data_IF_600361537908
#
_entry.id   IF_600361537908
#
_cell.length_a   1.000
_cell.length_b   1.000
_cell.length_c   1.000
_cell.angle_alpha   90.00
_cell.angle_beta   90.00
_cell.angle_gamma   90.00
#
_symmetry.space_group_name_H-M   'P 1'
#
loop_
_entity.id
_entity.type
_entity.pdbx_description
1 polymer ?
#
# COMPACT_ATOMS: atom_id res chain seq x y z
N UNK A 1 0.24 -17.72 -0.88
CA UNK A 1 1.79 -16.75 -0.28
C UNK A 1 1.32 -15.97 0.95
N UNK A 2 2.10 -16.33 1.88
CA UNK A 2 2.10 -15.95 3.34
C UNK A 2 2.19 -14.54 3.34
N UNK A 3 1.79 -13.09 3.35
CA UNK A 3 2.60 -12.31 3.66
C UNK A 3 3.85 -11.96 4.97
N UNK A 4 4.65 -11.80 4.19
CA UNK A 4 5.93 -11.42 5.27
C UNK A 4 5.72 -10.63 5.95
N UNK A 5 5.80 -10.46 7.64
CA UNK A 5 5.77 -9.60 8.51
C UNK A 5 7.49 -8.86 9.02
N UNK A 6 7.61 -7.71 9.15
CA UNK A 6 8.86 -7.25 9.40
C UNK A 6 8.30 -6.39 10.86
N UNK A 7 9.05 -6.53 11.99
CA UNK A 7 8.84 -5.69 13.31
C UNK A 7 8.90 -4.69 13.16
N UNK A 8 10.10 -3.81 12.29
CA UNK A 8 9.69 -2.67 12.21
C UNK A 8 9.43 -1.91 11.37
N UNK A 9 8.84 -2.38 10.23
CA UNK A 9 8.56 -1.78 8.73
C UNK A 9 7.31 -2.75 8.93
N UNK A 10 6.36 -1.63 8.87
CA UNK A 10 4.93 -2.38 8.69
C UNK A 10 4.02 -2.28 7.81
N UNK A 11 3.46 -2.49 6.44
CA UNK A 11 2.70 -2.35 5.66
C UNK A 11 1.04 -2.36 5.91
N UNK A 12 0.41 -1.22 6.15
CA UNK A 12 -0.81 -1.38 6.61
C UNK A 12 -1.70 -1.74 5.59
N UNK A 13 -1.98 -0.75 4.48
CA UNK A 13 -1.91 -1.04 3.62
C UNK A 13 -2.08 -0.43 2.01
N UNK A 14 -2.23 -0.96 0.66
CA UNK A 14 -1.88 -0.18 -0.79
C UNK A 14 -3.48 0.36 -0.81
N UNK A 15 -3.30 1.36 -1.55
CA UNK A 15 -3.99 2.23 -2.44
C UNK A 15 -4.01 2.69 -4.33
N UNK A 16 -5.02 2.40 -4.81
CA UNK A 16 -4.60 2.91 -6.56
C UNK A 16 -5.60 3.24 -6.76
N UNK A 17 -5.09 4.50 -7.04
CA UNK A 17 -6.45 5.62 -7.24
C UNK A 17 -6.14 5.68 -9.16
N UNK A 18 -7.02 5.29 -9.81
CA UNK A 18 -7.44 5.37 -11.27
C UNK A 18 -7.66 6.75 -11.63
N UNK A 19 -6.52 7.70 -12.79
CA UNK A 19 -6.48 9.39 -12.28
C UNK A 19 -6.80 9.25 -13.66
N UNK A 20 -7.01 8.85 -15.05
CA UNK A 20 -7.36 9.01 -16.57
C UNK A 20 -7.94 7.47 -16.68
N UNK A 21 -8.64 7.81 -17.54
CA UNK A 21 -9.28 6.66 -18.58
C UNK A 21 -9.29 7.53 -19.76
N UNK A 22 -7.97 7.05 -20.77
CA UNK A 22 -7.49 7.98 -22.07
C UNK A 22 -8.82 7.90 -23.18
N UNK A 23 -10.08 7.28 -22.90
CA UNK A 23 -11.16 7.18 -24.00
C UNK A 23 -12.19 7.64 -23.40
N UNK A 24 -12.60 8.36 -22.32
CA UNK A 24 -13.50 9.27 -21.86
C UNK A 24 -14.21 10.15 -22.63
N UNK A 25 -14.26 10.66 -23.91
CA UNK A 25 -14.81 11.89 -24.02
C UNK A 25 -16.38 11.84 -23.44
N UNK A 26 -15.76 13.41 -22.79
CA UNK A 26 -16.76 14.71 -22.18
C UNK A 26 -18.00 14.28 -21.66
N UNK A 27 -18.45 13.90 -20.87
CA UNK A 27 -19.91 13.94 -19.91
C UNK A 27 -19.47 14.31 -18.64
N UNK A 28 -19.42 15.92 -17.65
CA UNK A 28 -19.78 16.33 -16.48
C UNK A 28 -19.08 15.72 -15.77
N UNK A 29 -18.30 16.52 -15.27
CA UNK A 29 -16.92 17.05 -14.22
C UNK A 29 -17.43 16.56 -12.70
N UNK A 30 -17.75 14.77 -11.87
CA UNK A 30 -17.56 14.62 -10.95
C UNK A 30 -16.17 13.96 -10.97
N UNK A 31 -15.36 14.39 -10.52
CA UNK A 31 -13.81 13.69 -10.37
C UNK A 31 -14.04 12.33 -9.44
N UNK A 32 -14.83 11.69 -9.74
CA UNK A 32 -14.64 10.60 -8.38
C UNK A 32 -13.90 9.40 -9.81
N UNK A 33 -12.53 9.75 -8.84
CA UNK A 33 -11.77 8.35 -9.46
C UNK A 33 -11.25 7.59 -8.58
N UNK A 34 -12.06 6.21 -9.28
CA UNK A 34 -11.79 4.86 -8.78
C UNK A 34 -10.73 4.72 -7.82
N UNK A 35 -10.70 4.60 -6.19
CA UNK A 35 -10.03 3.98 -5.35
C UNK A 35 -10.34 2.90 -5.34
N UNK A 36 -8.74 1.85 -4.87
CA UNK A 36 -9.23 0.64 -4.89
C UNK A 36 -8.25 0.70 -3.31
N UNK A 37 -8.29 0.62 -2.17
CA UNK A 37 -8.36 0.00 -1.07
C UNK A 37 -7.99 -1.43 -1.06
N UNK A 38 -6.65 -1.84 -0.48
CA UNK A 38 -6.04 -3.36 -0.34
C UNK A 38 -5.55 -3.36 0.73
N UNK A 39 -6.46 -4.26 1.86
CA UNK A 39 -5.24 -4.27 2.98
C UNK A 39 -4.17 -5.38 2.81
N UNK A 40 -3.33 -4.94 4.02
CA UNK A 40 -1.84 -5.42 3.86
C UNK A 40 -1.56 -5.82 5.19
N UNK A 41 -1.50 -5.46 5.84
CA UNK A 41 -1.30 -6.22 7.62
C UNK A 41 -2.92 -6.79 7.83
N UNK A 42 -1.97 -7.91 8.17
CA UNK A 42 -3.16 -9.17 8.37
C UNK A 42 -3.97 -10.11 7.05
N UNK A 43 -3.65 -9.33 6.24
CA UNK A 43 -3.88 -10.28 5.31
C UNK A 43 -3.66 -11.56 4.78
N UNK A 44 -4.27 -12.11 3.86
CA UNK A 44 -3.89 -13.57 3.76
C UNK A 44 -3.13 -13.50 2.12
N UNK A 45 -3.67 -12.63 1.48
CA UNK A 45 -3.17 -12.27 -0.04
C UNK A 45 -3.60 -10.77 -0.24
N UNK A 46 -2.46 -10.28 -1.51
CA UNK A 46 -2.53 -8.90 -1.54
C UNK A 46 -2.93 -9.54 -3.01
N UNK A 47 -4.26 -8.79 -3.57
CA UNK A 47 -4.71 -9.17 -5.03
C UNK A 47 -5.30 -7.83 -5.26
N UNK A 48 -4.52 -6.89 -6.15
CA UNK A 48 -4.95 -6.00 -7.28
C UNK A 48 -6.03 -6.05 -8.35
N UNK A 49 -6.20 -5.25 -8.87
CA UNK A 49 -7.54 -5.84 -9.93
C UNK A 49 -7.89 -4.29 -10.16
N UNK A 50 -7.01 -4.42 -11.69
CA UNK A 50 -7.18 -2.79 -12.47
C UNK A 50 -8.00 -3.18 -14.07
N UNK A 51 -8.63 -2.03 -14.32
CA UNK A 51 -8.93 -2.03 -15.85
C UNK A 51 -7.74 -2.04 -16.69
N UNK A 52 -7.67 -2.30 -17.88
CA UNK A 52 -6.31 -2.12 -18.97
C UNK A 52 -6.78 -1.01 -19.76
N UNK A 53 -5.39 0.34 -20.10
CA UNK A 53 -4.99 1.19 -20.74
C UNK A 53 -5.44 2.76 -19.79
N UNK A 54 -5.79 2.18 -18.31
CA UNK A 54 -6.14 3.47 -17.64
C UNK A 54 -4.30 3.44 -16.86
N UNK A 55 -4.77 4.70 -16.74
CA UNK A 55 -3.20 5.71 -15.66
C UNK A 55 -4.36 5.33 -14.34
N UNK A 56 -2.96 5.25 -13.44
CA UNK A 56 -3.00 4.68 -11.90
C UNK A 56 -1.97 5.32 -11.25
N UNK A 57 -2.55 5.66 -9.80
CA UNK A 57 -1.39 6.12 -8.84
C UNK A 57 -1.17 5.31 -7.72
N UNK A 58 -0.19 4.53 -7.62
CA UNK A 58 -0.17 3.60 -6.50
C UNK A 58 0.42 4.07 -5.06
N UNK A 59 -0.28 4.05 -3.77
CA UNK A 59 0.46 4.82 -2.75
C UNK A 59 0.51 3.21 -1.46
N UNK A 60 1.47 3.78 -1.05
CA UNK A 60 1.33 3.19 0.24
C UNK A 60 1.77 3.90 2.12
N UNK A 61 0.89 2.57 2.25
CA UNK A 61 0.79 3.35 3.78
C UNK A 61 1.52 2.28 4.48
N UNK A 62 2.28 2.91 5.83
CA UNK A 62 3.21 2.10 6.04
C UNK A 62 3.57 2.98 7.50
N UNK A 63 3.97 2.20 8.73
CA UNK A 63 4.52 2.40 10.10
C UNK A 63 5.99 2.25 10.21
N UNK A 64 6.58 3.04 10.59
CA UNK A 64 8.01 2.26 11.30
C UNK A 64 7.82 2.51 12.46
N UNK A 65 8.46 1.77 13.33
CA UNK A 65 8.61 1.24 14.92
C UNK A 65 9.61 1.41 15.78
N UNK A 66 10.75 0.31 15.53
CA UNK A 66 11.65 0.72 16.41
C UNK A 66 12.92 1.47 16.65
N UNK A 67 13.07 1.71 15.39
CA UNK A 67 14.39 2.31 14.31
C UNK A 67 13.65 3.19 13.11
N UNK A 68 15.00 3.92 12.96
CA UNK A 68 14.98 5.14 11.94
C UNK A 68 15.35 4.53 10.91
N UNK A 69 14.65 5.03 9.64
CA UNK A 69 15.41 3.67 8.62
C UNK A 69 15.55 5.21 7.21
N UNK A 70 17.08 5.65 6.78
CA UNK A 70 17.13 6.39 5.83
C UNK A 70 17.82 6.02 4.84
N UNK A 71 17.09 6.95 3.87
CA UNK A 71 17.11 6.45 2.21
C UNK A 71 17.21 5.26 2.01
N UNK A 72 15.28 4.61 2.21
CA UNK A 72 14.78 4.17 2.02
C UNK A 72 14.31 3.56 0.25
N UNK A 73 14.72 2.58 0.07
CA UNK A 73 14.47 2.35 -1.49
C UNK A 73 13.49 1.53 -1.98
N UNK A 74 12.64 1.20 -2.94
CA UNK A 74 11.55 0.54 -2.85
C UNK A 74 11.99 -0.40 -4.63
N UNK A 75 11.71 -1.34 -4.83
CA UNK A 75 12.06 -1.95 -5.80
C UNK A 75 10.41 -3.00 -6.14
N UNK A 76 10.43 -2.75 -7.08
CA UNK A 76 8.81 -3.80 -7.93
C UNK A 76 9.96 -4.56 -9.37
N UNK A 77 9.46 -5.75 -9.09
CA UNK A 77 9.60 -6.61 -10.34
C UNK A 77 8.63 -7.27 -10.65
N UNK A 78 7.49 -6.93 -12.41
CA UNK A 78 6.71 -7.43 -12.14
C UNK A 78 6.53 -8.43 -13.45
N UNK A 79 6.37 -9.67 -13.30
CA UNK A 79 6.41 -11.02 -14.20
C UNK A 79 5.07 -11.24 -14.87
N UNK A 80 5.05 -11.76 -16.35
CA UNK A 80 3.88 -12.57 -16.79
C UNK A 80 4.03 -13.50 -17.28
N UNK A 81 3.62 -14.72 -16.85
CA UNK A 81 4.27 -16.08 -17.24
C UNK A 81 5.57 -16.65 -17.29
N UNK A 82 6.05 -15.94 -15.94
CA UNK A 82 7.54 -16.20 -15.47
C UNK A 82 8.98 -15.25 -16.34
N UNK A 83 8.26 -14.62 -16.83
CA UNK A 83 8.71 -13.27 -17.73
C UNK A 83 8.94 -12.25 -17.22
N UNK A 84 9.89 -11.68 -16.87
CA UNK A 84 9.98 -9.89 -16.12
C UNK A 84 9.42 -9.27 -17.19
N UNK A 85 8.16 -8.65 -17.01
CA UNK A 85 7.92 -7.53 -17.93
C UNK A 85 8.17 -5.96 -17.84
N UNK A 86 8.35 -6.04 -16.14
CA UNK A 86 9.37 -4.43 -16.09
C UNK A 86 9.61 -4.92 -14.40
N UNK A 87 10.62 -3.70 -14.23
CA UNK A 87 11.27 -3.06 -13.12
C UNK A 87 11.46 -1.95 -12.66
N UNK A 88 11.13 -1.82 -11.63
CA UNK A 88 11.03 -0.35 -11.20
C UNK A 88 11.21 -0.40 -9.80
N UNK A 89 12.37 0.78 -9.64
CA UNK A 89 13.39 1.43 -8.48
C UNK A 89 12.90 2.48 -8.01
N UNK A 90 12.91 3.45 -7.11
CA UNK A 90 12.61 4.39 -6.75
C UNK A 90 13.18 4.74 -5.00
N UNK A 91 13.98 5.42 -4.95
CA UNK A 91 14.30 6.23 -3.15
C UNK A 91 12.42 7.18 -2.70
N UNK A 92 11.94 6.00 -1.66
CA UNK A 92 10.69 6.38 -1.19
C UNK A 92 10.57 7.22 0.12
N UNK A 93 12.25 7.41 0.69
CA UNK A 93 12.51 8.66 1.72
C UNK A 93 13.26 7.92 2.94
N UNK A 94 13.40 9.06 3.85
CA UNK A 94 13.69 8.52 5.21
C UNK A 94 12.58 8.55 6.25
N UNK A 95 12.45 7.57 7.11
CA UNK A 95 11.40 7.92 8.30
C UNK A 95 11.95 7.47 9.26
N UNK A 96 11.60 8.06 10.34
CA UNK A 96 11.92 8.04 11.76
C UNK A 96 10.87 7.05 12.33
N UNK A 97 10.58 6.59 13.82
CA UNK A 97 9.62 5.60 14.54
C UNK A 97 8.54 6.44 14.13
N UNK A 98 7.42 6.20 13.60
CA UNK A 98 6.14 6.59 13.96
C UNK A 98 5.47 6.88 15.24
N UNK A 99 5.00 8.37 15.51
CA UNK A 99 4.82 8.54 16.48
C UNK A 99 3.25 8.00 17.51
N UNK A 100 3.40 7.71 18.87
CA UNK A 100 2.09 7.15 19.05
C UNK A 100 1.25 7.95 19.66
N UNK A 101 -0.06 8.22 19.09
CA UNK A 101 -0.93 8.99 19.42
C UNK A 101 -1.83 8.32 20.96
N UNK A 102 -1.05 8.69 21.78
CA UNK A 102 -2.10 8.56 23.09
C UNK A 102 -3.47 9.77 22.66
N UNK A 103 -4.69 8.52 23.05
CA UNK A 103 -5.68 8.95 23.33
C UNK A 103 -6.20 10.20 24.34
N UNK A 104 -5.65 11.09 24.19
CA UNK A 104 -6.83 12.34 25.75
C UNK A 104 -8.01 11.88 25.45
N UNK A 105 -8.46 11.21 26.57
CA UNK A 105 -9.89 11.17 27.18
C UNK A 105 -10.21 12.50 26.85
N UNK A 106 -10.88 12.55 27.33
CA UNK A 106 -11.89 14.02 27.18
C UNK A 106 -12.51 14.10 27.91
N UNK A 107 -12.24 14.42 29.31
CA UNK A 107 -13.13 14.10 30.38
C UNK A 107 -14.27 15.41 30.53
N UNK A 108 -15.49 14.48 30.26
CA UNK A 108 -16.51 15.21 30.75
C UNK A 108 -16.77 14.77 31.91
N UNK A 109 -16.93 15.51 32.90
CA UNK A 109 -17.22 15.19 34.46
C UNK A 109 -19.16 14.94 34.43
N UNK A 110 -18.70 13.66 34.68
CA UNK A 110 -20.48 13.37 35.61
C UNK A 110 -20.60 11.40 35.93
N UNK A 111 -20.07 11.00 37.09
CA UNK A 111 -20.40 10.47 37.92
C UNK A 111 -20.58 8.75 37.42
N UNK A 112 -19.48 8.02 37.91
CA UNK A 112 -19.70 6.91 38.69
C UNK A 112 -20.44 5.35 38.62
N UNK A 113 -19.35 4.65 38.80
CA UNK A 113 -19.56 3.06 39.06
C UNK A 113 -20.50 2.16 37.89
N UNK A 114 -19.18 1.33 37.54
CA UNK A 114 -18.89 -0.05 37.83
C UNK A 114 -17.78 -0.71 37.47
N UNK A 115 -17.18 -1.42 38.21
CA UNK A 115 -16.10 -2.09 37.24
C UNK A 115 -16.37 -3.44 36.59
N UNK A 116 -16.10 -3.80 35.06
CA UNK A 116 -15.67 -5.05 35.01
C UNK A 116 -14.27 -4.92 34.35
N UNK A 117 -13.63 -5.57 34.33
CA UNK A 117 -12.15 -6.13 34.19
C UNK A 117 -12.20 -6.64 32.66
N UNK A 118 -12.25 -6.06 31.60
CA UNK A 118 -11.84 -6.25 30.36
C UNK A 118 -10.63 -5.87 29.94
N UNK A 119 -9.52 -6.54 29.90
CA UNK A 119 -8.47 -6.52 29.05
C UNK A 119 -8.94 -5.94 27.82
N UNK A 120 -9.19 -4.47 27.49
CA UNK A 120 -9.67 -4.25 26.18
C UNK A 120 -7.63 -3.17 25.95
N UNK A 121 -7.33 -4.16 24.79
CA UNK A 121 -6.39 -3.72 24.39
C UNK A 121 -6.14 -2.58 24.13
N UNK A 122 -5.74 -1.75 24.49
CA UNK A 122 -5.60 -0.35 24.16
C UNK A 122 -5.30 -0.17 23.07
N UNK A 123 -5.94 0.10 21.48
CA UNK A 123 -5.20 0.35 20.56
C UNK A 123 -4.81 1.37 20.02
N UNK A 124 -3.25 1.14 20.57
CA UNK A 124 -2.30 2.26 20.42
C UNK A 124 -2.54 2.97 18.93
N UNK A 125 -2.92 4.05 18.64
CA UNK A 125 -3.47 4.98 16.83
C UNK A 125 -1.60 5.56 16.93
N UNK A 126 -1.16 4.46 15.99
CA UNK A 126 0.43 4.83 15.13
C UNK A 126 0.38 5.15 14.11
N UNK A 127 0.81 6.56 14.00
CA UNK A 127 0.92 7.56 12.99
C UNK A 127 1.38 6.95 11.69
N UNK A 128 0.64 7.06 10.64
CA UNK A 128 1.24 5.96 9.25
C UNK A 128 1.69 7.02 8.20
N UNK A 129 2.35 6.66 7.85
CA UNK A 129 3.59 7.55 6.70
C UNK A 129 2.42 6.89 5.35
N UNK A 130 2.63 8.10 4.33
CA UNK A 130 2.16 7.70 3.19
C UNK A 130 3.22 8.31 2.13
N UNK A 131 3.28 7.20 1.12
CA UNK A 131 3.82 7.33 0.19
C UNK A 131 3.24 7.05 -1.55
N UNK A 132 3.24 8.75 -2.02
CA UNK A 132 2.47 8.13 -3.30
C UNK A 132 3.53 8.02 -4.15
N UNK A 133 3.57 7.12 -5.33
CA UNK A 133 4.34 6.87 -6.62
C UNK A 133 4.35 7.45 -7.39
N UNK A 134 5.04 7.79 -8.49
CA UNK A 134 4.64 8.17 -10.10
C UNK A 134 3.91 7.62 -10.64
N UNK A 135 2.76 8.23 -11.40
CA UNK A 135 1.40 7.96 -12.18
C UNK A 135 2.00 6.99 -12.80
N UNK A 136 1.39 5.51 -13.28
CA UNK A 136 1.84 4.29 -14.37
C UNK A 136 0.80 4.02 -15.39
N UNK A 137 0.56 3.39 -16.31
CA UNK A 137 -0.38 2.89 -17.07
C UNK A 137 -0.03 1.87 -17.54
N UNK A 138 -1.17 0.89 -17.35
CA UNK A 138 -1.17 -0.13 -18.14
C UNK A 138 -1.75 -0.36 -19.35
N UNK A 139 -1.32 -1.41 -20.02
CA UNK A 139 -1.12 -1.79 -21.18
C UNK A 139 -2.47 -1.95 -21.72
N UNK A 140 -3.12 -1.07 -22.79
CA UNK A 140 -4.00 -0.95 -23.48
C UNK A 140 -4.60 -2.31 -24.37
N UNK A 141 -3.65 -3.41 -24.80
CA UNK A 141 -3.68 -4.24 -25.76
C UNK A 141 -4.41 -5.59 -24.82
N UNK A 142 -5.80 -5.66 -25.84
CA UNK A 142 -6.29 -6.86 -25.61
C UNK A 142 -5.88 -8.33 -24.77
N UNK A 143 -4.38 -8.22 -25.23
CA UNK A 143 -3.55 -9.67 -24.38
C UNK A 143 -2.76 -8.88 -23.46
N UNK A 144 -2.89 -8.22 -22.84
CA UNK A 144 -1.85 -7.93 -21.81
C UNK A 144 -2.90 -8.11 -20.55
N UNK A 145 -4.32 -8.52 -20.49
CA UNK A 145 -5.23 -8.82 -19.46
C UNK A 145 -4.89 -10.21 -18.87
N UNK A 146 -5.11 -10.35 -18.50
CA UNK A 146 -4.98 -11.42 -16.62
C UNK A 146 -3.69 -11.22 -16.23
N UNK A 147 -3.14 -12.53 -15.29
CA UNK A 147 -2.49 -12.05 -14.09
C UNK A 147 -0.86 -11.66 -14.27
N UNK A 148 -0.66 -10.72 -13.36
CA UNK A 148 0.70 -10.11 -13.21
C UNK A 148 1.55 -10.80 -11.50
N UNK A 149 2.31 -11.55 -11.46
CA UNK A 149 3.22 -11.52 -10.42
C UNK A 149 3.92 -10.49 -9.72
N UNK A 150 3.74 -9.98 -8.79
CA UNK A 150 4.34 -8.90 -8.51
C UNK A 150 5.24 -9.29 -7.36
N UNK A 151 6.92 -8.93 -6.99
CA UNK A 151 7.74 -8.74 -5.34
C UNK A 151 7.70 -7.27 -5.55
N UNK A 152 7.81 -6.87 -4.72
CA UNK A 152 8.31 -5.73 -3.75
C UNK A 152 8.95 -6.24 -2.87
N UNK A 153 10.36 -5.21 -3.02
CA UNK A 153 11.16 -4.95 -2.21
C UNK A 153 11.49 -3.87 -1.18
N UNK A 154 11.69 -3.67 -0.05
CA UNK A 154 11.73 -2.82 0.22
C UNK A 154 13.48 -2.41 1.21
N UNK A 155 14.39 -1.84 0.71
CA UNK A 155 15.70 -1.74 1.24
C UNK A 155 16.29 -0.41 2.02
N UNK A 156 17.52 -0.42 1.98
CA UNK A 156 18.19 1.01 2.74
C UNK A 156 19.43 1.25 1.54
N UNK A 157 19.65 2.47 1.20
CA UNK A 157 20.53 2.64 0.30
C UNK A 157 20.61 1.36 -0.76
N UNK A 158 22.46 0.88 -0.20
CA UNK A 158 22.91 -0.12 -1.25
C UNK A 158 23.15 -1.31 -0.65
N UNK A 159 22.21 -1.60 0.68
CA UNK A 159 22.07 -2.83 1.30
C UNK A 159 21.60 -4.20 0.39
N UNK A 160 22.72 -5.20 0.75
CA UNK A 160 22.06 -6.51 -0.35
C UNK A 160 20.74 -7.04 -0.16
N UNK A 161 20.69 -6.97 1.55
CA UNK A 161 19.35 -7.66 2.17
C UNK A 161 18.23 -6.65 2.09
N UNK A 162 17.15 -7.08 1.97
CA UNK A 162 15.60 -6.07 2.21
C UNK A 162 15.35 -6.24 3.72
N UNK A 163 14.99 -4.73 4.10
CA UNK A 163 13.76 -5.13 4.92
C UNK A 163 13.02 -5.77 5.39
N UNK A 164 12.12 -5.97 3.87
CA UNK A 164 11.09 -6.59 3.90
C UNK A 164 10.85 -6.92 2.50
N UNK A 165 10.32 -7.65 2.13
CA UNK A 165 9.87 -8.35 0.77
C UNK A 165 8.45 -8.87 1.05
N UNK A 166 7.63 -8.36 -0.03
CA UNK A 166 5.68 -8.78 -0.32
C UNK A 166 5.81 -9.03 -1.99
N UNK A 167 4.92 -10.29 -1.94
CA UNK A 167 4.63 -10.91 -2.91
C UNK A 167 3.28 -10.10 -2.83
N UNK A 168 2.89 -10.42 -4.51
CA UNK A 168 1.16 -9.78 -4.37
C UNK A 168 0.95 -9.82 -6.00
N UNK A 169 -0.58 -10.14 -6.63
CA UNK A 169 -0.99 -10.22 -7.47
C UNK A 169 -1.29 -9.25 -8.64
N UNK A 170 -1.07 -8.51 -9.34
CA UNK A 170 -1.93 -7.96 -9.93
C UNK A 170 -2.31 -8.52 -11.57
N UNK A 171 -4.37 -8.19 -11.24
CA UNK A 171 -4.90 -8.87 -12.35
C UNK A 171 -5.07 -7.58 -13.15
N UNK A 172 -5.11 -7.72 -14.52
CA UNK A 172 -5.37 -6.47 -15.89
C UNK A 172 -6.78 -7.24 -16.55
N UNK A 173 -7.71 -6.73 -16.33
CA UNK A 173 -9.14 -7.23 -16.53
C UNK A 173 -9.40 -5.94 -17.87
N UNK A 174 -10.46 -6.61 -18.60
CA UNK A 174 -11.20 -5.59 -19.58
C UNK A 174 -11.59 -4.42 -18.80
N UNK A 175 -11.42 -3.05 -19.43
CA UNK A 175 -12.02 -2.48 -19.40
C UNK A 175 -13.11 -2.65 -19.45
N UNK A 176 -14.30 -1.73 -18.04
CA UNK A 176 -15.76 -1.93 -18.29
C UNK A 176 -16.28 -1.03 -18.39
#
# INVERSE_FOLDING_TARGET
>A
MTIVTHPDFQIIKLTVTIINDTNKNNVNNTIDHPLIEVPVKDAEKIHIVIPNGVQYQFTLYFQVKNKSYNNVHYKQVVKKHGITMRTRELEIGSYDPSPKIEKREEVNEQEEEQEEKEEEQEEEQVVTYIKEFPIDETPSTRFSRGFYYCTSWYYVGDEKDPIITTDWTLEIVAKT
#
